data_IF_200228499826
#
_entry.id   IF_200228499826
#
_cell.length_a   1.000
_cell.length_b   1.000
_cell.length_c   1.000
_cell.angle_alpha   90.00
_cell.angle_beta   90.00
_cell.angle_gamma   90.00
#
_symmetry.space_group_name_H-M   'P 1'
#
loop_
_entity.id
_entity.type
_entity.pdbx_description
1 polymer ?
#
# COMPACT_ATOMS: atom_id res chain seq x y z
N UNK A 1 -3.55 10.68 -36.93
CA UNK A 1 -2.63 10.74 -35.91
C UNK A 1 -1.91 9.46 -35.21
N UNK A 2 -0.83 9.42 -36.52
CA UNK A 2 0.24 8.04 -36.18
C UNK A 2 1.03 7.81 -37.89
N UNK A 3 2.04 7.73 -37.52
CA UNK A 3 2.80 7.86 -38.75
C UNK A 3 3.28 6.25 -38.72
N UNK A 4 3.77 5.93 -40.58
CA UNK A 4 4.18 4.96 -40.62
C UNK A 4 5.82 4.43 -40.23
N UNK A 5 6.08 3.25 -39.65
CA UNK A 5 7.35 3.09 -39.64
C UNK A 5 8.40 2.90 -40.77
N UNK A 6 9.77 2.70 -40.31
CA UNK A 6 10.66 2.18 -41.12
C UNK A 6 10.39 0.82 -42.16
N UNK A 7 9.43 0.24 -41.52
CA UNK A 7 8.75 -0.73 -42.51
C UNK A 7 7.34 -1.11 -43.37
N UNK A 8 6.91 0.43 -43.00
CA UNK A 8 5.22 0.63 -43.82
C UNK A 8 4.27 0.08 -42.78
N UNK A 9 4.70 -0.03 -41.28
CA UNK A 9 3.62 -0.41 -40.38
C UNK A 9 3.10 0.92 -39.69
N UNK A 10 1.83 0.65 -39.33
CA UNK A 10 1.40 2.03 -38.58
C UNK A 10 1.48 1.81 -37.22
N UNK A 11 2.00 3.24 -36.91
CA UNK A 11 2.21 3.18 -35.26
C UNK A 11 1.41 4.42 -34.86
N UNK A 12 1.48 4.56 -33.51
CA UNK A 12 0.85 5.99 -32.91
C UNK A 12 1.94 6.97 -33.05
N UNK A 13 2.32 7.99 -32.72
CA UNK A 13 3.04 9.49 -32.73
C UNK A 13 3.21 9.38 -31.33
N UNK A 14 4.52 9.29 -30.90
CA UNK A 14 5.03 8.98 -29.81
C UNK A 14 4.13 10.23 -28.52
N UNK A 15 4.14 11.42 -29.45
CA UNK A 15 3.73 12.64 -28.94
C UNK A 15 2.41 12.56 -28.68
N UNK A 16 1.14 12.29 -29.86
CA UNK A 16 0.15 12.38 -29.42
C UNK A 16 -0.23 10.75 -28.18
N UNK A 17 0.76 9.68 -27.76
CA UNK A 17 0.27 9.15 -26.75
C UNK A 17 0.72 9.98 -25.63
N UNK A 18 1.88 10.32 -25.72
CA UNK A 18 2.09 11.29 -24.39
C UNK A 18 1.37 12.25 -23.63
N UNK A 19 0.39 12.81 -24.88
CA UNK A 19 -0.66 14.32 -24.71
C UNK A 19 -1.79 13.59 -24.07
N UNK A 20 -2.27 12.48 -24.34
CA UNK A 20 -3.24 11.21 -23.72
C UNK A 20 -3.23 10.58 -22.34
N UNK A 21 -1.82 10.36 -21.64
CA UNK A 21 -1.38 10.00 -21.01
C UNK A 21 -1.38 10.95 -19.50
N UNK A 22 -1.59 10.11 -18.10
CA UNK A 22 -1.51 11.40 -17.13
C UNK A 22 -0.50 11.08 -16.27
N UNK A 23 0.26 11.97 -15.82
CA UNK A 23 1.36 12.08 -14.84
C UNK A 23 0.48 11.93 -13.47
N UNK A 24 1.25 10.79 -12.96
CA UNK A 24 0.70 10.60 -11.51
C UNK A 24 0.78 11.77 -10.40
N UNK A 25 -0.34 11.71 -10.09
CA UNK A 25 -0.79 12.96 -9.05
C UNK A 25 -0.13 12.80 -7.77
N UNK A 26 1.18 12.30 -7.95
CA UNK A 26 1.96 12.91 -6.27
C UNK A 26 1.87 14.11 -6.12
N UNK A 27 1.20 14.80 -5.45
CA UNK A 27 1.39 16.06 -4.73
C UNK A 27 2.31 16.05 -3.45
N UNK A 28 3.28 16.60 -3.52
CA UNK A 28 4.78 16.15 -2.43
C UNK A 28 3.83 16.50 -1.42
N UNK A 29 4.08 15.97 0.19
CA UNK A 29 3.87 16.42 1.27
C UNK A 29 4.35 17.74 1.50
N UNK A 30 3.87 18.36 2.36
CA UNK A 30 4.71 19.86 2.54
C UNK A 30 4.82 19.99 3.74
N UNK A 31 5.17 18.76 4.39
CA UNK A 31 5.39 19.10 5.86
C UNK A 31 6.59 19.81 6.88
N UNK A 32 7.22 20.40 5.84
CA UNK A 32 8.72 20.69 6.26
C UNK A 32 8.27 22.14 7.06
N UNK A 33 6.96 23.05 6.46
CA UNK A 33 6.61 24.16 7.51
C UNK A 33 6.20 23.67 8.84
N UNK A 34 6.52 22.45 9.67
CA UNK A 34 5.65 21.98 10.97
C UNK A 34 6.96 22.51 11.64
N UNK A 35 7.07 22.62 13.04
CA UNK A 35 7.64 22.81 14.14
C UNK A 35 8.36 21.36 14.56
N UNK A 36 9.63 20.65 13.98
CA UNK A 36 9.84 19.69 14.94
C UNK A 36 9.99 19.47 16.38
N UNK A 37 9.22 18.39 17.03
CA UNK A 37 9.32 17.96 18.00
C UNK A 37 10.61 18.42 19.13
N UNK A 38 10.62 17.65 20.40
CA UNK A 38 11.98 17.57 21.18
C UNK A 38 12.75 17.18 20.69
N UNK A 39 13.00 16.11 19.94
CA UNK A 39 13.67 15.04 19.28
C UNK A 39 14.63 15.86 18.29
N UNK A 40 13.83 17.04 17.79
CA UNK A 40 14.63 17.99 16.57
C UNK A 40 14.79 17.24 15.41
N UNK A 41 13.69 16.10 15.37
CA UNK A 41 13.69 15.03 14.02
C UNK A 41 11.77 14.50 13.86
N UNK A 42 11.50 14.87 14.36
CA UNK A 42 10.02 13.66 14.51
C UNK A 42 8.94 15.93 14.36
N UNK A 43 7.88 15.01 13.95
CA UNK A 43 6.56 16.49 13.79
C UNK A 43 5.44 15.35 15.08
N UNK A 44 5.62 15.82 15.84
CA UNK A 44 4.38 15.58 17.00
C UNK A 44 3.03 16.07 16.70
N UNK A 45 2.05 15.26 16.85
CA UNK A 45 0.54 15.29 16.72
C UNK A 45 -0.32 14.75 17.57
N UNK A 46 -1.47 15.58 18.33
CA UNK A 46 -2.05 15.63 19.13
C UNK A 46 -3.75 15.38 18.61
N UNK A 47 -4.30 14.02 18.29
CA UNK A 47 -5.60 13.87 17.90
C UNK A 47 -6.72 14.41 18.58
N UNK A 48 -6.70 14.74 19.50
CA UNK A 48 -7.13 14.71 20.61
C UNK A 48 -7.78 13.18 21.13
N UNK A 49 -8.34 13.00 22.60
CA UNK A 49 -8.91 12.22 23.32
C UNK A 49 -10.06 11.40 22.35
N UNK A 50 -10.97 12.22 22.12
CA UNK A 50 -12.49 11.21 21.15
C UNK A 50 -12.24 10.69 20.55
N UNK A 51 -10.98 10.71 19.35
CA UNK A 51 -10.56 10.45 17.86
C UNK A 51 -10.18 9.50 18.44
N UNK A 52 -8.82 9.47 19.09
CA UNK A 52 -7.83 8.42 20.41
C UNK A 52 -8.46 7.00 20.54
N UNK A 53 -9.76 7.41 21.26
CA UNK A 53 -10.55 6.40 21.76
C UNK A 53 -11.24 5.89 20.64
N UNK A 54 -12.22 6.36 20.04
CA UNK A 54 -12.56 6.16 18.60
C UNK A 54 -11.95 5.26 17.77
N UNK A 55 -10.05 5.55 17.81
CA UNK A 55 -9.37 4.38 16.99
C UNK A 55 -9.29 2.87 17.14
N UNK A 56 -8.88 3.15 18.55
CA UNK A 56 -9.12 1.93 19.79
C UNK A 56 -9.55 1.07 19.84
N UNK A 57 -10.98 1.98 19.97
CA UNK A 57 -12.56 0.98 19.97
C UNK A 57 -12.35 0.00 18.55
N UNK A 58 -12.22 1.01 17.61
CA UNK A 58 -12.43 0.76 16.07
C UNK A 58 -11.21 -0.76 15.50
N UNK A 59 -10.11 -0.39 16.12
CA UNK A 59 -8.91 -1.39 16.11
C UNK A 59 -8.94 -2.83 16.75
N UNK A 60 -9.54 -2.41 17.86
CA UNK A 60 -9.86 -3.48 19.45
C UNK A 60 -10.88 -4.93 18.81
N UNK A 61 -11.88 -3.69 18.34
CA UNK A 61 -13.33 -4.64 17.33
C UNK A 61 -13.41 -5.19 16.35
N UNK A 62 -12.04 -4.84 15.44
CA UNK A 62 -11.98 -5.38 13.88
C UNK A 62 -10.79 -6.92 14.57
N UNK A 63 -9.95 -6.36 15.48
CA UNK A 63 -9.08 -7.21 16.01
C UNK A 63 -9.98 -8.40 16.58
N UNK A 64 -10.77 -8.12 17.70
CA UNK A 64 -11.66 -9.26 17.98
C UNK A 64 -12.42 -10.21 17.13
N UNK A 65 -13.01 -9.35 15.60
CA UNK A 65 -14.20 -10.03 15.04
C UNK A 65 -13.31 -10.76 13.97
N UNK A 66 -11.77 -10.22 13.53
CA UNK A 66 -11.25 -11.04 12.37
C UNK A 66 -10.41 -12.47 13.48
N UNK A 67 -10.05 -12.24 14.88
CA UNK A 67 -9.76 -13.16 15.20
C UNK A 67 -10.81 -14.62 15.70
N UNK A 68 -12.00 -14.42 16.00
CA UNK A 68 -12.97 -14.80 15.58
C UNK A 68 -13.26 -15.75 14.17
N UNK A 69 -13.17 -14.48 13.14
CA UNK A 69 -13.17 -15.71 11.68
C UNK A 69 -12.37 -16.63 11.71
N UNK A 70 -11.12 -16.05 12.08
CA UNK A 70 -10.00 -17.46 11.73
C UNK A 70 -9.92 -18.75 13.17
N UNK A 71 -11.37 -18.17 13.51
CA UNK A 71 -11.03 -19.85 15.14
C UNK A 71 -10.22 -19.85 15.92
N UNK A 72 -9.54 -18.29 16.37
CA UNK A 72 -8.37 -18.48 17.29
C UNK A 72 -9.17 -18.90 18.57
N UNK A 73 -8.59 -19.63 19.56
CA UNK A 73 -9.08 -20.32 20.67
C UNK A 73 -9.41 -18.25 21.62
N UNK A 74 -10.68 -18.43 22.29
CA UNK A 74 -10.53 -17.40 23.31
C UNK A 74 -10.86 -15.90 23.10
N UNK A 75 -11.34 -16.43 21.30
CA UNK A 75 -11.65 -15.22 20.97
C UNK A 75 -13.53 -14.27 21.58
N UNK A 76 -13.23 -13.28 21.98
CA UNK A 76 -14.55 -13.03 22.52
C UNK A 76 -15.72 -12.71 20.89
N UNK A 77 -17.10 -12.97 21.55
CA UNK A 77 -18.21 -12.84 20.41
C UNK A 77 -17.92 -11.72 20.65
N UNK A 78 -17.83 -10.47 19.15
CA UNK A 78 -18.30 -9.62 18.88
C UNK A 78 -19.59 -9.05 18.96
N UNK A 79 -20.46 -8.24 19.43
CA UNK A 79 -21.58 -7.95 19.32
C UNK A 79 -22.12 -7.16 17.99
N UNK A 80 -22.89 -7.32 17.38
CA UNK A 80 -23.75 -6.90 15.86
C UNK A 80 -24.00 -5.78 15.79
N UNK A 81 -23.88 -4.83 17.02
CA UNK A 81 -23.36 -2.93 16.91
C UNK A 81 -22.46 -3.01 15.43
N UNK A 82 -22.84 -1.25 15.12
CA UNK A 82 -22.28 -1.24 13.88
C UNK A 82 -20.62 -0.34 14.84
N UNK A 83 -19.46 -1.54 14.42
CA UNK A 83 -18.34 -1.17 15.45
C UNK A 83 -17.21 0.29 14.78
N UNK A 84 -17.99 0.50 13.77
CA UNK A 84 -17.46 2.08 13.39
C UNK A 84 -18.39 3.51 13.74
N UNK A 85 -18.99 3.57 14.31
CA UNK A 85 -19.54 4.25 14.12
C UNK A 85 -19.49 5.07 15.13
N UNK A 86 -18.71 5.41 16.27
CA UNK A 86 -18.06 5.54 17.33
C UNK A 86 -17.19 7.00 16.29
N UNK A 87 -16.07 5.70 15.76
CA UNK A 87 -15.11 6.67 14.63
C UNK A 87 -15.67 7.56 13.21
N UNK A 88 -16.93 7.00 13.06
CA UNK A 88 -17.22 7.79 11.36
C UNK A 88 -17.57 9.00 12.12
N UNK A 89 -18.12 8.99 13.48
CA UNK A 89 -18.47 10.54 14.35
C UNK A 89 -17.48 11.26 14.32
N UNK A 90 -16.33 10.48 15.74
CA UNK A 90 -15.37 11.47 16.08
C UNK A 90 -14.47 11.79 14.97
N UNK A 91 -13.88 11.22 14.02
CA UNK A 91 -13.01 11.00 12.30
C UNK A 91 -14.59 12.26 11.62
N UNK A 92 -14.86 12.20 11.43
CA UNK A 92 -15.85 13.43 10.63
C UNK A 92 -15.94 14.74 10.98
N UNK A 93 -16.10 14.63 12.25
CA UNK A 93 -15.89 16.34 13.41
C UNK A 93 -14.34 16.31 13.78
N UNK A 94 -13.55 15.86 13.76
CA UNK A 94 -12.25 16.23 13.61
C UNK A 94 -11.78 16.85 12.06
N UNK A 95 -12.27 15.72 11.18
CA UNK A 95 -11.49 16.00 9.80
C UNK A 95 -12.47 17.56 9.12
N UNK A 96 -13.58 17.56 9.89
CA UNK A 96 -14.33 18.71 9.31
C UNK A 96 -13.62 20.10 9.94
N UNK A 97 -13.39 20.10 11.29
CA UNK A 97 -12.87 20.85 12.06
C UNK A 97 -11.07 21.66 12.18
N UNK A 98 -10.22 20.47 11.70
CA UNK A 98 -9.32 20.46 11.23
C UNK A 98 -9.51 21.05 9.58
N UNK A 99 -10.44 20.62 8.69
CA UNK A 99 -10.75 21.46 7.14
C UNK A 99 -10.94 22.59 7.78
N UNK A 100 -11.93 23.39 8.58
CA UNK A 100 -12.24 24.83 8.87
C UNK A 100 -10.71 25.72 9.26
N UNK A 101 -10.15 25.11 10.08
CA UNK A 101 -8.90 25.51 11.00
C UNK A 101 -7.83 26.04 9.62
N UNK A 102 -7.33 24.81 8.75
CA UNK A 102 -6.89 24.96 7.49
C UNK A 102 -7.29 25.90 6.78
N UNK A 103 -8.73 25.77 6.16
CA UNK A 103 -8.99 27.32 5.80
C UNK A 103 -8.83 28.47 6.40
N UNK A 104 -9.06 28.68 7.38
CA UNK A 104 -8.52 30.01 8.30
C UNK A 104 -7.25 30.44 8.64
N UNK A 105 -6.61 29.49 8.76
CA UNK A 105 -5.38 29.67 8.47
C UNK A 105 -4.41 29.86 7.49
N UNK A 106 -5.22 29.51 6.28
CA UNK A 106 -4.47 29.61 4.91
C UNK A 106 -3.51 28.25 5.01
N UNK A 107 -3.20 27.21 6.17
CA UNK A 107 -1.96 26.52 5.70
C UNK A 107 -3.35 25.10 5.69
N UNK A 108 -2.90 24.84 4.33
CA UNK A 108 -3.35 23.09 3.84
C UNK A 108 -2.64 21.89 4.10
N UNK A 109 -1.82 22.20 4.41
CA UNK A 109 -0.80 21.22 4.92
C UNK A 109 -0.74 20.41 6.22
N UNK A 110 -1.59 21.84 7.11
CA UNK A 110 -2.37 20.78 8.10
C UNK A 110 -3.99 19.74 8.08
N UNK A 111 -4.07 19.63 6.75
CA UNK A 111 -5.32 18.68 6.55
C UNK A 111 -4.32 17.57 6.60
N UNK A 112 -3.27 17.71 5.73
CA UNK A 112 -2.53 16.39 4.90
C UNK A 112 -1.79 15.83 6.38
N UNK A 113 -1.21 16.69 7.20
CA UNK A 113 -0.50 16.47 8.64
C UNK A 113 -1.53 15.53 9.70
N UNK A 114 -2.88 15.87 9.30
CA UNK A 114 -3.77 15.23 9.68
C UNK A 114 -4.42 13.88 9.72
N UNK A 115 -4.40 13.48 8.36
CA UNK A 115 -4.67 12.24 7.63
C UNK A 115 -3.22 11.49 7.91
N UNK A 116 -2.29 11.84 7.99
CA UNK A 116 -1.04 11.25 8.21
C UNK A 116 -0.78 10.61 9.46
N UNK A 117 -1.46 11.39 10.36
CA UNK A 117 -1.15 11.31 11.87
C UNK A 117 -2.61 10.25 12.53
N UNK A 118 -3.39 10.80 11.35
CA UNK A 118 -4.57 9.03 11.99
C UNK A 118 -3.88 8.06 11.69
N UNK A 119 -3.53 7.64 10.12
CA UNK A 119 -2.81 6.68 9.65
C UNK A 119 -2.18 5.81 10.70
N UNK A 120 -0.85 7.03 10.79
CA UNK A 120 0.10 6.36 11.44
C UNK A 120 -0.61 5.83 13.41
N UNK A 121 -1.45 6.84 13.87
CA UNK A 121 -2.37 5.93 14.84
C UNK A 121 -2.98 4.98 14.64
N UNK A 122 -3.51 4.68 13.64
CA UNK A 122 -4.50 3.53 13.42
C UNK A 122 -3.44 2.20 13.36
N UNK A 123 -2.39 2.41 12.76
CA UNK A 123 -1.35 1.29 12.38
C UNK A 123 -0.33 1.05 14.14
N UNK A 124 0.09 2.00 14.78
CA UNK A 124 0.49 2.30 16.17
C UNK A 124 -0.40 1.29 17.48
N UNK A 125 -1.27 1.80 16.80
CA UNK A 125 -3.07 1.17 18.44
C UNK A 125 -3.02 -0.29 17.88
N UNK A 126 -2.85 -0.45 16.67
CA UNK A 126 -2.91 -1.83 15.87
C UNK A 126 -1.66 -2.75 16.53
N UNK A 127 -0.61 -2.40 16.24
CA UNK A 127 0.77 -3.00 16.57
C UNK A 127 0.61 -2.91 18.12
N UNK A 128 0.08 -2.25 18.87
CA UNK A 128 0.51 -2.19 20.69
C UNK A 128 -0.45 -3.19 20.64
N UNK A 129 -1.80 -3.50 20.31
CA UNK A 129 -2.46 -4.19 20.54
C UNK A 129 -2.19 -5.46 20.35
N UNK A 130 -1.64 -5.64 19.40
CA UNK A 130 -1.27 -7.35 19.13
C UNK A 130 0.31 -7.67 19.94
N UNK A 131 0.43 -6.67 20.37
CA UNK A 131 1.84 -7.00 21.52
C UNK A 131 0.79 -6.93 22.51
N UNK A 132 0.01 -6.51 23.13
CA UNK A 132 -0.27 -6.43 24.30
C UNK A 132 -1.20 -7.42 24.34
N UNK A 133 -1.74 -8.22 23.79
CA UNK A 133 -2.52 -9.28 24.09
C UNK A 133 -1.42 -10.82 23.38
N UNK A 134 -0.73 -10.39 23.02
CA UNK A 134 0.63 -11.90 22.93
C UNK A 134 1.60 -11.72 24.31
N UNK A 135 1.58 -10.65 24.96
CA UNK A 135 2.48 -10.44 26.41
C UNK A 135 1.19 -10.77 27.35
N UNK A 136 0.08 -10.46 27.65
CA UNK A 136 -0.82 -10.60 28.52
C UNK A 136 -1.49 -12.41 28.28
N UNK A 137 -0.88 -13.02 26.69
CA UNK A 137 -1.06 -14.29 26.94
C UNK A 137 0.12 -15.19 27.39
N UNK A 138 1.43 -14.36 27.29
CA UNK A 138 2.93 -14.88 27.65
C UNK A 138 2.86 -15.17 28.98
N UNK A 139 2.73 -14.07 29.96
CA UNK A 139 2.34 -13.41 31.40
C UNK A 139 1.77 -14.16 32.17
N UNK A 140 0.93 -14.33 31.61
CA UNK A 140 -0.33 -15.95 32.29
C UNK A 140 0.23 -17.33 32.09
N UNK A 141 1.21 -17.96 31.33
CA UNK A 141 2.06 -19.02 31.45
C UNK A 141 3.08 -18.95 32.44
N UNK A 142 3.90 -17.70 32.43
CA UNK A 142 5.01 -17.95 33.27
C UNK A 142 5.35 -17.96 35.00
N UNK A 143 3.57 -17.08 35.48
CA UNK A 143 3.40 -16.76 36.80
C UNK A 143 3.27 -18.20 37.10
N UNK A 144 3.21 -19.68 36.70
CA UNK A 144 3.96 -21.05 37.49
C UNK A 144 2.20 -21.36 38.27
N UNK A 145 1.65 -20.16 38.74
CA UNK A 145 0.21 -21.13 39.09
C UNK A 145 -0.11 -22.13 38.94
N UNK A 146 -0.50 -23.06 39.68
CA UNK A 146 -1.05 -23.98 39.57
C UNK A 146 -1.67 -24.99 38.02
N UNK A 147 -1.19 -25.63 37.33
CA UNK A 147 -1.71 -26.20 36.48
C UNK A 147 -3.15 -26.21 35.76
N UNK A 148 -4.39 -24.71 35.94
CA UNK A 148 -5.61 -25.32 35.70
C UNK A 148 -5.84 -25.97 34.51
N UNK A 149 -7.11 -26.59 34.73
CA UNK A 149 -7.63 -27.56 33.05
C UNK A 149 -7.14 -26.90 32.09
N UNK A 150 -7.24 -25.02 32.16
CA UNK A 150 -7.09 -24.40 30.94
C UNK A 150 -5.86 -24.02 30.63
N UNK A 151 -4.82 -24.31 30.81
CA UNK A 151 -3.41 -24.49 30.58
C UNK A 151 -2.75 -24.71 29.13
N UNK A 152 -3.63 -26.40 29.10
CA UNK A 152 -3.44 -26.31 27.48
C UNK A 152 -4.00 -26.12 26.15
N UNK A 153 -5.05 -25.58 26.73
CA UNK A 153 -6.00 -24.50 26.06
C UNK A 153 -5.44 -23.04 25.78
N UNK A 154 -4.41 -22.52 26.64
CA UNK A 154 -4.28 -21.33 26.47
C UNK A 154 -2.61 -21.28 25.38
N UNK A 155 -1.81 -22.43 25.75
CA UNK A 155 -0.97 -22.88 25.01
C UNK A 155 -0.97 -22.73 23.31
N UNK A 156 -2.45 -23.56 23.28
CA UNK A 156 -2.87 -23.33 21.65
C UNK A 156 -3.35 -22.20 21.00
N UNK A 157 -4.31 -21.56 21.94
CA UNK A 157 -4.51 -20.04 21.82
C UNK A 157 -3.31 -18.66 21.74
N UNK A 158 -2.17 -19.06 21.86
CA UNK A 158 -0.62 -18.28 21.85
C UNK A 158 -0.18 -18.76 20.45
N UNK A 159 -0.48 -20.58 20.55
CA UNK A 159 0.23 -21.06 19.01
C UNK A 159 -0.80 -20.55 18.15
N UNK A 160 -1.62 -20.39 18.08
CA UNK A 160 -2.44 -20.22 16.94
C UNK A 160 -2.49 -18.45 16.66
N UNK A 161 -2.78 -18.05 17.82
CA UNK A 161 -2.38 -16.09 17.23
C UNK A 161 -1.57 -15.90 17.30
N UNK A 162 0.31 -16.64 17.37
CA UNK A 162 1.66 -16.11 16.79
C UNK A 162 1.45 -16.81 15.18
N UNK A 163 1.01 -17.60 14.53
CA UNK A 163 0.25 -18.32 13.66
C UNK A 163 0.16 -17.44 12.64
N UNK A 164 -0.65 -17.12 13.28
CA UNK A 164 -1.78 -16.01 12.59
C UNK A 164 -1.71 -14.38 13.02
N UNK A 165 -0.65 -14.01 13.52
CA UNK A 165 -0.45 -12.91 14.30
C UNK A 165 -0.15 -11.43 12.58
N UNK A 166 0.82 -12.06 11.75
CA UNK A 166 0.71 -10.96 10.58
C UNK A 166 -0.63 -11.10 9.42
N UNK A 167 -1.15 -12.19 9.69
CA UNK A 167 -2.34 -12.36 9.26
C UNK A 167 -3.37 -11.39 9.49
N UNK A 168 -3.80 -11.35 10.98
CA UNK A 168 -4.28 -10.79 11.55
C UNK A 168 -4.46 -9.12 11.31
N UNK A 169 -2.91 -8.52 11.39
CA UNK A 169 -2.27 -7.54 10.84
C UNK A 169 -2.73 -6.48 9.95
N UNK A 170 -2.91 -7.59 8.87
CA UNK A 170 -2.90 -7.06 7.48
C UNK A 170 -4.11 -7.20 7.24
N UNK A 171 -5.27 -8.06 8.28
CA UNK A 171 -6.12 -8.04 7.56
C UNK A 171 -7.17 -6.99 8.83
N UNK A 172 -6.84 -6.92 9.85
CA UNK A 172 -7.46 -5.15 10.46
C UNK A 172 -7.26 -4.23 9.84
N UNK A 173 -5.59 -3.99 9.57
CA UNK A 173 -5.34 -2.62 9.32
C UNK A 173 -5.84 -2.61 7.69
N UNK A 174 -6.24 -3.01 6.86
CA UNK A 174 -6.90 -3.38 5.89
C UNK A 174 -8.40 -2.89 5.75
N UNK A 175 -9.48 -3.66 6.64
CA UNK A 175 -10.52 -3.29 6.98
C UNK A 175 -10.59 -1.30 7.57
N UNK A 176 -9.54 -1.35 8.99
CA UNK A 176 -9.83 -0.06 8.94
C UNK A 176 -9.22 1.08 8.48
N UNK A 177 -7.94 0.98 7.65
CA UNK A 177 -8.02 2.22 6.75
C UNK A 177 -9.40 2.26 5.66
N UNK A 178 -9.28 0.73 5.28
CA UNK A 178 -10.64 0.84 4.18
C UNK A 178 -11.85 1.57 4.35
N UNK A 179 -12.28 1.65 5.98
CA UNK A 179 -13.33 2.54 6.62
C UNK A 179 -13.15 3.83 6.51
N UNK A 180 -11.73 4.17 6.98
CA UNK A 180 -11.05 5.54 7.05
C UNK A 180 -11.34 6.22 5.08
N UNK A 181 -10.94 5.64 4.54
CA UNK A 181 -10.76 5.77 3.18
C UNK A 181 -12.04 5.88 2.61
N UNK A 182 -13.13 4.79 2.75
CA UNK A 182 -14.88 5.82 2.60
C UNK A 182 -15.11 6.59 2.83
N UNK A 183 -14.90 6.91 4.38
CA UNK A 183 -15.74 8.13 4.63
C UNK A 183 -15.02 9.60 4.17
N UNK A 184 -13.74 9.23 3.78
CA UNK A 184 -12.88 10.50 2.94
C UNK A 184 -13.34 10.29 1.69
N UNK A 185 -14.25 9.45 1.14
CA UNK A 185 -14.55 9.60 -0.50
C UNK A 185 -15.65 9.93 -0.46
N UNK A 186 -16.68 9.89 0.78
CA UNK A 186 -18.08 10.42 1.01
C UNK A 186 -17.85 11.78 1.31
N UNK A 187 -16.85 12.33 1.96
CA UNK A 187 -16.31 13.60 2.60
C UNK A 187 -15.61 14.70 1.27
N UNK A 188 -15.76 14.23 0.72
CA UNK A 188 -14.94 14.69 -1.09
C UNK A 188 -15.01 16.45 -1.25
N UNK A 189 -16.72 15.67 -1.84
CA UNK A 189 -17.16 17.60 -2.28
C UNK A 189 -17.37 18.40 -0.82
N UNK A 190 -17.97 18.28 0.43
CA UNK A 190 -17.91 19.00 1.29
C UNK A 190 -16.31 19.20 1.67
N UNK A 191 -15.56 18.72 1.62
CA UNK A 191 -14.19 18.79 1.76
C UNK A 191 -13.71 20.09 0.68
N UNK A 192 -13.83 19.66 -0.67
CA UNK A 192 -13.77 20.52 -1.70
C UNK A 192 -14.65 21.81 -1.82
N UNK A 193 -15.52 22.14 -1.03
CA UNK A 193 -16.39 22.64 -0.84
C UNK A 193 -15.68 24.32 0.44
N UNK A 194 -15.19 23.63 1.21
CA UNK A 194 -14.47 24.21 2.69
C UNK A 194 -13.09 24.20 2.22
N UNK A 195 -12.06 23.47 1.52
CA UNK A 195 -10.43 23.78 1.22
C UNK A 195 -10.88 24.88 0.19
N UNK A 196 -11.66 25.10 -0.41
CA UNK A 196 -11.58 25.46 -2.17
C UNK A 196 -10.27 24.70 -3.35
N UNK A 197 -10.32 23.73 -2.71
CA UNK A 197 -9.05 22.73 -3.39
C UNK A 197 -9.53 21.02 -3.53
N UNK A 198 -9.02 20.77 -4.64
CA UNK A 198 -9.04 19.05 -4.54
C UNK A 198 -8.45 18.41 -3.89
N UNK A 199 -8.46 17.34 -3.14
CA UNK A 199 -7.80 16.43 -2.13
C UNK A 199 -6.63 16.50 -2.31
N UNK A 200 -5.93 16.96 -0.80
CA UNK A 200 -4.52 17.31 -0.55
C UNK A 200 -3.51 16.38 -0.39
N UNK A 201 -3.45 14.78 -0.33
CA UNK A 201 -2.47 14.16 -0.25
C UNK A 201 -2.91 13.03 -1.57
N UNK A 202 -1.93 12.55 -2.24
CA UNK A 202 -2.52 11.51 -2.98
C UNK A 202 -2.78 10.40 -2.27
N UNK A 203 -4.19 9.70 -2.85
CA UNK A 203 -4.56 8.33 -2.49
C UNK A 203 -3.88 7.24 -1.96
N UNK A 204 -3.28 7.20 -3.00
CA UNK A 204 -1.95 6.42 -3.52
C UNK A 204 -0.96 6.27 -1.81
N UNK A 205 -0.59 7.32 -1.31
CA UNK A 205 0.31 7.84 -0.05
C UNK A 205 -0.43 7.35 0.99
N UNK A 206 -1.64 7.76 1.19
CA UNK A 206 -2.34 7.45 2.50
C UNK A 206 -2.89 6.07 2.64
N UNK A 207 -3.52 5.64 1.82
CA UNK A 207 -3.73 4.00 1.41
C UNK A 207 -2.93 2.90 0.87
N UNK A 208 -1.79 3.36 1.05
CA UNK A 208 -0.97 2.53 0.28
C UNK A 208 -0.72 1.21 0.73
N UNK A 209 -1.06 0.36 0.08
CA UNK A 209 -0.92 -1.31 0.68
C UNK A 209 0.19 -2.08 1.49
N UNK A 210 1.12 -1.62 1.11
CA UNK A 210 2.81 -1.98 2.03
C UNK A 210 2.47 -1.23 3.23
N UNK A 211 1.71 -0.33 3.60
CA UNK A 211 1.40 0.01 4.94
C UNK A 211 0.41 -0.61 5.71
N UNK A 212 -0.30 -1.49 5.33
CA UNK A 212 -0.77 -2.35 5.51
C UNK A 212 -0.39 -4.10 5.93
N UNK A 213 0.83 -4.08 4.83
CA UNK A 213 1.39 -5.81 5.14
C UNK A 213 2.21 -5.86 6.59
N UNK A 214 2.71 -4.74 7.04
CA UNK A 214 3.32 -4.56 8.24
C UNK A 214 4.51 -5.42 8.64
N UNK A 215 4.84 -6.46 7.82
CA UNK A 215 6.68 -6.83 6.87
C UNK A 215 6.45 -7.37 5.82
N UNK A 216 7.57 -7.77 5.05
CA UNK A 216 7.76 -8.35 3.61
C UNK A 216 8.05 -9.85 4.09
N UNK A 217 7.98 -9.96 5.14
CA UNK A 217 8.37 -11.09 5.78
C UNK A 217 7.01 -12.58 5.07
N UNK A 218 5.81 -12.22 5.27
CA UNK A 218 4.43 -12.78 4.87
C UNK A 218 4.49 -12.60 4.07
N UNK A 219 4.49 -13.88 2.57
CA UNK A 219 4.45 -14.27 1.39
C UNK A 219 2.63 -13.96 1.41
N UNK A 220 2.32 -14.76 1.86
CA UNK A 220 0.28 -14.84 2.30
C UNK A 220 -0.09 -13.47 1.75
N UNK A 221 0.47 -12.31 2.53
CA UNK A 221 -0.21 -11.61 2.66
C UNK A 221 0.11 -10.29 1.88
N UNK A 222 1.75 -10.23 0.69
CA UNK A 222 1.88 -9.65 -0.08
C UNK A 222 1.04 -9.90 -1.42
N UNK A 223 0.76 -11.55 -1.06
CA UNK A 223 0.10 -12.64 -2.76
C UNK A 223 -1.01 -11.94 -2.54
N UNK A 224 -1.89 -11.50 -1.94
CA UNK A 224 -3.40 -10.64 -1.92
C UNK A 224 -3.11 -9.26 -2.24
N UNK A 225 -1.69 -8.67 -2.53
CA UNK A 225 -2.10 -7.46 -2.92
C UNK A 225 -0.99 -7.31 -4.38
N UNK A 226 0.30 -8.24 -4.63
CA UNK A 226 1.25 -7.81 -5.46
C UNK A 226 1.70 -9.33 -6.10
N UNK A 227 2.11 -9.62 -7.12
CA UNK A 227 2.52 -10.76 -7.70
C UNK A 227 3.63 -11.34 -6.88
N UNK A 228 4.02 -12.80 -6.35
CA UNK A 228 4.78 -13.02 -5.17
C UNK A 228 6.08 -13.10 -6.07
N UNK A 229 6.35 -13.04 -7.53
CA UNK A 229 7.87 -12.46 -8.11
C UNK A 229 8.08 -11.07 -8.27
N UNK A 230 7.85 -10.97 -6.78
CA UNK A 230 8.22 -8.75 -7.11
C UNK A 230 8.89 -8.68 -5.48
N UNK A 231 8.20 -9.75 -4.74
CA UNK A 231 9.13 -9.94 -3.45
C UNK A 231 10.59 -9.98 -3.29
N UNK A 232 11.50 -10.60 -4.67
CA UNK A 232 12.64 -10.89 -4.96
C UNK A 232 12.85 -9.47 -5.58
N UNK A 233 14.04 -8.83 -5.22
CA UNK A 233 14.34 -7.76 -5.92
C UNK A 233 15.47 -7.92 -6.85
N UNK A 234 15.79 -8.63 -7.23
CA UNK A 234 16.22 -9.03 -8.13
C UNK A 234 15.51 -9.74 -9.66
N UNK A 235 14.50 -9.98 -9.58
CA UNK A 235 13.54 -10.31 -10.33
C UNK A 235 12.54 -9.14 -10.38
N UNK A 236 12.73 -8.49 -9.39
CA UNK A 236 11.48 -7.07 -9.83
C UNK A 236 12.53 -6.43 -10.20
N UNK A 237 13.55 -5.72 -10.08
CA UNK A 237 14.77 -4.76 -11.12
C UNK A 237 15.08 -5.45 -12.20
N UNK A 238 15.32 -6.69 -12.85
CA UNK A 238 15.03 -6.93 -14.15
C UNK A 238 13.84 -7.29 -15.41
N UNK A 239 12.66 -6.88 -14.52
CA UNK A 239 11.57 -7.02 -14.60
C UNK A 239 11.22 -5.66 -15.24
N UNK A 240 12.03 -4.58 -13.86
CA UNK A 240 11.49 -3.13 -14.63
C UNK A 240 12.40 -2.87 -15.49
N UNK A 241 13.29 -3.58 -15.36
CA UNK A 241 14.57 -3.21 -16.73
C UNK A 241 14.03 -3.77 -17.91
N UNK A 242 13.33 -5.16 -18.12
CA UNK A 242 12.38 -4.56 -19.17
C UNK A 242 11.39 -3.99 -19.79
N UNK A 243 10.29 -3.70 -18.67
CA UNK A 243 9.62 -2.85 -19.04
C UNK A 243 9.97 -1.13 -19.49
N UNK A 244 11.46 -1.17 -18.82
CA UNK A 244 11.95 0.08 -19.22
C UNK A 244 12.62 0.55 -20.75
N UNK A 245 13.08 -1.09 -20.82
CA UNK A 245 13.74 -1.64 -22.20
C UNK A 245 12.93 -1.33 -23.54
N UNK A 246 12.06 -2.34 -23.04
CA UNK A 246 10.74 -1.87 -24.52
C UNK A 246 9.84 -1.50 -24.34
N UNK A 247 9.62 -0.41 -23.60
CA UNK A 247 8.71 0.88 -23.43
C UNK A 247 8.95 2.32 -23.63
N UNK A 248 10.74 2.03 -23.16
CA UNK A 248 11.39 3.80 -23.23
C UNK A 248 11.10 4.58 -24.82
N UNK A 249 10.80 4.28 -26.42
CA UNK A 249 10.53 4.87 -26.63
C UNK A 249 8.92 5.58 -26.94
N UNK A 250 8.25 5.23 -26.18
CA UNK A 250 6.35 5.46 -25.18
C UNK A 250 6.45 5.86 -24.69
N UNK A 251 7.70 6.45 -23.75
CA UNK A 251 7.67 6.88 -22.50
C UNK A 251 8.24 8.30 -22.52
N UNK A 252 7.86 9.01 -21.26
CA UNK A 252 8.25 10.44 -21.22
C UNK A 252 9.95 10.70 -21.19
N UNK A 253 10.73 11.39 -21.16
CA UNK A 253 12.30 11.69 -21.28
C UNK A 253 12.28 11.45 -19.71
N UNK A 254 11.93 11.84 -19.00
CA UNK A 254 11.89 11.83 -17.08
C UNK A 254 11.37 10.55 -16.71
N UNK A 255 11.09 9.56 -17.34
CA UNK A 255 11.27 8.22 -17.47
C UNK A 255 12.10 7.24 -18.16
N UNK A 256 12.59 7.97 -19.15
CA UNK A 256 14.16 7.34 -20.12
C UNK A 256 15.11 6.94 -19.49
N UNK A 257 15.45 6.37 -18.58
CA UNK A 257 16.70 5.70 -17.89
C UNK A 257 16.31 4.60 -16.64
N UNK A 258 16.49 3.74 -17.20
CA UNK A 258 16.65 2.74 -16.19
C UNK A 258 18.01 3.72 -15.15
N UNK A 259 17.87 3.74 -13.67
CA UNK A 259 18.51 4.48 -12.90
C UNK A 259 19.92 3.01 -12.99
N UNK A 260 20.95 3.80 -12.76
CA UNK A 260 22.29 2.78 -12.96
C UNK A 260 22.58 1.64 -11.65
N UNK A 261 22.49 1.07 -11.90
CA UNK A 261 22.59 -0.08 -10.96
C UNK A 261 22.86 0.82 -9.76
N UNK A 262 22.69 0.81 -8.68
CA UNK A 262 23.17 1.57 -7.29
C UNK A 262 24.66 1.06 -7.28
N UNK A 263 26.08 1.37 -7.15
CA UNK A 263 27.11 0.90 -6.46
C UNK A 263 26.54 0.18 -4.91
N UNK A 264 26.44 -1.06 -4.40
CA UNK A 264 27.06 -1.32 -2.70
C UNK A 264 27.45 -0.07 -1.90
N UNK A 265 28.22 0.53 -2.77
CA UNK A 265 29.04 1.71 -1.64
C UNK A 265 28.60 3.16 -1.99
N UNK A 266 27.87 3.04 -3.39
CA UNK A 266 27.03 4.39 -3.18
C UNK A 266 25.65 4.62 -2.13
N UNK A 267 25.56 3.01 -1.94
CA UNK A 267 23.79 2.55 -1.56
C UNK A 267 24.48 3.21 -0.02
N UNK A 268 25.41 3.12 0.70
CA UNK A 268 26.21 3.31 2.26
C UNK A 268 26.52 4.76 2.21
N UNK A 269 26.84 5.58 1.74
CA UNK A 269 26.75 6.68 1.44
C UNK A 269 25.86 7.88 1.42
N UNK A 270 24.43 7.46 1.12
CA UNK A 270 23.40 8.24 1.13
C UNK A 270 22.54 7.87 2.60
N UNK A 271 22.91 9.59 2.48
CA UNK A 271 21.90 9.65 4.41
C UNK A 271 21.64 8.83 4.72
N UNK A 272 22.38 8.26 6.02
CA UNK A 272 21.20 6.98 6.58
C UNK A 272 20.57 7.99 7.91
N UNK A 273 19.27 7.69 7.21
CA UNK A 273 17.98 8.10 8.45
C UNK A 273 18.43 7.74 9.74
N UNK A 274 18.45 9.12 10.82
CA UNK A 274 18.74 9.02 12.29
C UNK A 274 17.93 8.00 12.84
N UNK A 275 16.70 8.01 12.53
CA UNK A 275 15.27 7.42 12.90
C UNK A 275 14.85 6.25 12.10
N UNK A 276 14.92 4.74 12.98
CA UNK A 276 14.75 3.26 12.99
C UNK A 276 12.91 3.45 12.17
N UNK A 277 12.30 4.42 12.64
CA UNK A 277 10.84 4.22 12.31
C UNK A 277 10.10 3.37 13.61
N UNK A 278 8.92 3.62 13.95
CA UNK A 278 8.15 2.94 15.30
C UNK A 278 7.22 2.35 14.29
N UNK A 279 7.33 2.02 12.82
CA UNK A 279 5.95 1.02 12.67
C UNK A 279 6.95 -0.19 12.15
N UNK A 280 6.17 -1.65 12.28
CA UNK A 280 6.20 -2.57 11.89
C UNK A 280 6.84 -3.11 10.48
N UNK A 281 7.78 -3.29 10.72
CA UNK A 281 9.01 -4.00 8.76
C UNK A 281 8.86 -3.03 8.03
N UNK A 282 9.04 -1.60 8.76
CA UNK A 282 9.60 -0.49 8.05
C UNK A 282 11.19 -0.40 7.56
N UNK A 283 12.06 -1.16 8.34
CA UNK A 283 13.30 -1.00 7.82
C UNK A 283 13.47 -2.45 6.94
N UNK A 284 12.81 -3.29 6.68
CA UNK A 284 12.85 -4.16 5.77
C UNK A 284 12.00 -3.85 4.27
N UNK A 285 10.93 -3.20 4.71
CA UNK A 285 10.63 -1.96 3.42
C UNK A 285 11.16 -1.37 2.78
N UNK A 286 12.08 -0.33 3.52
CA UNK A 286 13.47 0.33 3.46
C UNK A 286 14.35 -0.15 2.63
N UNK A 287 14.81 -1.15 3.05
CA UNK A 287 16.29 -1.80 2.76
C UNK A 287 15.42 -2.51 1.33
N UNK A 288 14.41 -3.24 1.26
CA UNK A 288 13.90 -3.85 -0.14
C UNK A 288 13.40 -2.68 -1.16
N UNK A 289 12.86 -1.50 -0.92
CA UNK A 289 12.70 -0.45 -1.83
C UNK A 289 14.26 -0.10 -2.15
N UNK A 290 15.27 0.32 -1.56
CA UNK A 290 16.27 0.94 -1.64
C UNK A 290 17.45 0.00 -2.65
N UNK A 291 16.27 -1.28 -2.70
CA UNK A 291 17.37 -2.64 -4.10
C UNK A 291 16.46 -2.54 -5.28
N UNK A 292 15.30 -1.63 -5.30
CA UNK A 292 14.25 -1.61 -6.45
C UNK A 292 13.76 -0.28 -6.93
N UNK A 293 14.46 0.95 -6.27
CA UNK A 293 14.01 1.55 -7.06
C UNK A 293 15.18 2.89 -6.65
N UNK A 294 15.55 4.45 -7.61
CA UNK A 294 16.33 4.84 -7.54
C UNK A 294 16.39 5.91 -6.63
N UNK A 295 17.46 5.93 -5.74
CA UNK A 295 18.00 6.83 -4.37
C UNK A 295 17.30 8.58 -5.10
N UNK A 296 17.00 8.75 -6.69
CA UNK A 296 16.84 10.02 -6.49
C UNK A 296 14.93 9.83 -6.40
N UNK A 297 14.25 8.69 -7.07
CA UNK A 297 12.60 8.08 -6.44
C UNK A 297 12.72 8.37 -5.20
N UNK A 298 13.52 7.22 -4.99
CA UNK A 298 13.49 7.49 -2.83
C UNK A 298 13.14 8.49 -2.15
N UNK A 299 14.19 9.41 -2.08
CA UNK A 299 14.35 10.96 -1.59
C UNK A 299 13.59 11.73 -2.27
N UNK A 300 13.58 12.06 -3.27
CA UNK A 300 12.57 13.19 -4.03
C UNK A 300 11.04 12.82 -3.65
N UNK A 301 10.30 11.58 -3.12
CA UNK A 301 9.17 11.06 -3.43
C UNK A 301 8.80 10.94 -4.70
N UNK A 302 9.23 11.25 -5.78
CA UNK A 302 8.42 11.20 -7.34
C UNK A 302 8.28 10.27 -7.81
N UNK A 303 7.21 9.97 -8.08
CA UNK A 303 6.45 8.71 -8.94
C UNK A 303 7.00 8.87 -10.79
N UNK A 304 7.14 8.15 -10.90
CA UNK A 304 6.82 7.22 -12.33
C UNK A 304 5.75 7.20 -13.01
N UNK A 305 5.87 8.09 -14.30
CA UNK A 305 4.39 8.04 -15.10
C UNK A 305 4.42 6.28 -15.53
N UNK A 306 4.88 5.21 -15.05
CA UNK A 306 4.30 4.08 -14.85
C UNK A 306 3.42 3.66 -13.47
N UNK A 307 3.70 4.82 -12.72
CA UNK A 307 3.30 4.62 -11.41
C UNK A 307 1.54 4.43 -11.79
N UNK A 308 1.38 5.68 -12.60
CA UNK A 308 -0.24 5.61 -12.82
C UNK A 308 -0.69 4.26 -13.75
N UNK A 309 -1.69 3.45 -13.09
CA UNK A 309 -2.06 2.31 -13.56
C UNK A 309 -2.69 2.44 -15.06
N UNK A 310 -3.71 3.35 -14.86
CA UNK A 310 -4.09 3.70 -16.14
C UNK A 310 -3.21 4.05 -17.28
N UNK A 311 -2.10 4.43 -17.41
CA UNK A 311 -1.38 4.50 -18.40
C UNK A 311 -0.96 3.14 -19.01
N UNK A 312 -0.74 1.89 -17.88
CA UNK A 312 -0.46 0.97 -18.26
C UNK A 312 -1.62 0.43 -19.34
N UNK A 313 -2.97 0.70 -18.81
CA UNK A 313 -4.10 -0.37 -18.91
C UNK A 313 -4.13 0.71 -20.34
N UNK A 314 -3.62 1.70 -20.99
CA UNK A 314 -3.58 2.57 -22.41
C UNK A 314 -2.73 1.85 -23.35
N UNK A 315 -1.59 1.76 -22.40
CA UNK A 315 -0.53 1.31 -23.38
C UNK A 315 -0.51 0.12 -23.73
N UNK A 316 -1.75 -1.21 -23.29
CA UNK A 316 -1.23 -2.93 -23.29
C UNK A 316 -2.69 -2.93 -23.60
N UNK A 317 -3.53 -1.89 -23.57
CA UNK A 317 -5.46 -2.27 -24.24
C UNK A 317 -5.97 -2.68 -22.86
N UNK A 318 -5.37 -2.97 -21.62
CA UNK A 318 -6.29 -4.63 -21.02
C UNK A 318 -7.64 -3.89 -21.29
N UNK A 319 -8.44 -4.58 -20.17
CA UNK A 319 -10.12 -4.90 -19.91
C UNK A 319 -10.43 -3.71 -19.31
N UNK A 320 -10.91 -3.09 -20.09
CA UNK A 320 -11.89 -2.25 -19.85
C UNK A 320 -13.60 -2.61 -20.17
N UNK A 321 -14.26 -2.93 -18.65
CA UNK A 321 -15.85 -2.41 -18.36
C UNK A 321 -16.22 -1.12 -18.88
N UNK A 322 -15.37 -0.16 -18.48
CA UNK A 322 -15.62 1.37 -18.81
C UNK A 322 -14.67 2.04 -20.15
N UNK A 323 -15.44 1.73 -21.00
CA UNK A 323 -14.63 2.21 -22.71
C UNK A 323 -14.07 3.21 -22.26
N UNK A 324 -12.86 4.07 -22.19
CA UNK A 324 -12.54 5.58 -22.49
C UNK A 324 -13.31 5.53 -24.22
N UNK A 325 -14.02 6.71 -24.35
CA UNK A 325 -14.35 7.01 -25.58
C UNK A 325 -12.56 8.23 -26.04
N UNK A 326 -12.12 7.48 -27.39
CA UNK A 326 -10.75 7.48 -27.82
C UNK A 326 -10.37 7.07 -28.69
N UNK A 327 -8.94 7.47 -29.22
CA UNK A 327 -8.58 6.34 -30.49
C UNK A 327 -8.59 4.89 -29.93
N UNK A 328 -8.41 4.53 -28.94
CA UNK A 328 -8.00 3.06 -28.24
C UNK A 328 -8.93 2.06 -28.76
N UNK A 329 -9.81 2.15 -29.22
CA UNK A 329 -10.89 1.24 -29.70
C UNK A 329 -10.98 1.03 -31.61
N UNK A 330 -9.38 1.84 -32.29
CA UNK A 330 -9.30 2.08 -33.17
C UNK A 330 -8.69 0.43 -33.45
N UNK A 331 -8.57 -0.26 -34.75
CA UNK A 331 -8.22 -1.58 -34.87
C UNK A 331 -6.62 -1.68 -35.08
N UNK A 332 -6.16 -0.76 -35.98
CA UNK A 332 -4.39 -0.54 -35.51
C UNK A 332 -4.25 -0.19 -34.14
N UNK A 333 -4.80 0.45 -33.21
CA UNK A 333 -4.16 0.65 -32.39
C UNK A 333 -4.56 -0.39 -30.96
N UNK A 334 -5.53 -1.25 -31.54
CA UNK A 334 -5.21 -3.00 -30.98
C UNK A 334 -4.02 -3.79 -31.24
N UNK A 335 -4.05 -3.77 -32.86
CA UNK A 335 -2.56 -4.23 -33.43
C UNK A 335 -1.13 -3.32 -32.94
N UNK A 336 -1.63 -2.26 -32.55
CA UNK A 336 -0.04 -1.99 -31.65
C UNK A 336 0.21 -2.33 -30.38
N UNK A 337 -1.06 -2.08 -29.42
CA UNK A 337 -0.57 -2.88 -28.51
C UNK A 337 -0.33 -4.35 -28.07
N UNK A 338 -0.91 -5.10 -29.09
CA UNK A 338 -0.48 -6.30 -29.57
C UNK A 338 0.88 -6.60 -29.65
N UNK A 339 1.46 -5.57 -30.75
CA UNK A 339 3.08 -5.61 -30.57
C UNK A 339 3.68 -5.39 -29.21
N UNK A 340 3.35 -4.38 -28.90
CA UNK A 340 3.75 -3.88 -27.60
C UNK A 340 3.87 -5.10 -26.08
N UNK A 341 2.81 -5.90 -26.36
CA UNK A 341 3.02 -6.81 -25.76
C UNK A 341 3.54 -8.34 -26.03
N UNK A 342 3.63 -8.32 -26.72
CA UNK A 342 4.58 -9.68 -27.50
C UNK A 342 6.06 -9.09 -27.62
N UNK A 343 6.43 -8.23 -27.64
CA UNK A 343 7.64 -7.33 -27.46
C UNK A 343 8.20 -7.22 -25.91
N UNK A 344 7.23 -6.78 -24.78
CA UNK A 344 7.53 -7.20 -23.54
C UNK A 344 7.95 -8.76 -22.94
N UNK A 345 6.41 -9.11 -23.39
CA UNK A 345 6.56 -11.04 -23.19
C UNK A 345 7.72 -11.73 -23.98
N UNK A 346 8.70 -11.65 -24.92
CA UNK A 346 9.58 -12.08 -25.77
C UNK A 346 10.74 -11.64 -24.69
N UNK A 347 10.95 -10.34 -23.74
CA UNK A 347 11.44 -9.44 -23.30
C UNK A 347 11.56 -10.30 -21.71
N UNK A 348 10.69 -10.22 -21.69
CA UNK A 348 10.65 -11.24 -20.08
C UNK A 348 10.95 -12.80 -20.36
N UNK A 349 10.88 -13.25 -21.19
CA UNK A 349 10.92 -15.15 -21.71
C UNK A 349 12.67 -15.11 -22.07
N UNK A 350 13.08 -13.91 -22.61
CA UNK A 350 14.44 -13.85 -22.61
C UNK A 350 15.28 -13.91 -21.69
N UNK A 351 14.55 -13.32 -20.61
CA UNK A 351 15.08 -13.24 -19.22
C UNK A 351 14.61 -13.99 -18.41
N UNK A 352 14.21 -15.33 -18.74
CA UNK A 352 13.81 -16.08 -17.45
C UNK A 352 12.58 -15.63 -16.99
N UNK A 353 11.59 -14.55 -17.13
CA UNK A 353 10.96 -13.89 -16.08
C UNK A 353 9.51 -14.62 -16.29
N UNK A 354 9.12 -14.76 -17.77
CA UNK A 354 8.08 -14.74 -18.10
C UNK A 354 7.09 -15.95 -17.48
N UNK A 355 8.00 -16.85 -17.07
CA UNK A 355 7.15 -18.45 -16.56
C UNK A 355 6.75 -17.79 -15.07
N UNK A 356 8.01 -17.38 -13.90
CA UNK A 356 7.65 -16.49 -12.58
C UNK A 356 6.48 -16.12 -12.41
N UNK A 357 6.24 -15.12 -13.17
CA UNK A 357 5.24 -13.66 -13.41
C UNK A 357 3.88 -14.62 -13.65
N UNK A 358 3.63 -15.72 -14.71
CA UNK A 358 2.39 -16.21 -14.83
C UNK A 358 2.45 -17.43 -13.76
N UNK A 359 3.59 -17.92 -13.20
CA UNK A 359 2.98 -19.00 -11.68
C UNK A 359 2.34 -18.04 -10.40
N UNK A 360 3.06 -16.74 -10.32
CA UNK A 360 3.17 -15.70 -9.25
C UNK A 360 0.88 -15.44 -9.75
N UNK A 361 0.87 -15.02 -10.59
CA UNK A 361 -0.49 -14.46 -11.14
C UNK A 361 -2.02 -15.78 -10.95
N UNK A 362 -1.03 -16.82 -11.19
CA UNK A 362 -1.71 -17.98 -11.37
C UNK A 362 -1.96 -18.74 -9.65
N UNK A 363 -1.01 -18.37 -8.86
CA UNK A 363 -0.78 -18.54 -7.74
C UNK A 363 -1.48 -18.07 -6.80
N UNK A 364 -2.25 -16.46 -6.74
CA UNK A 364 -2.67 -15.82 -6.59
C UNK A 364 -4.50 -16.55 -6.60
N UNK A 365 -4.89 -17.06 -7.36
CA UNK A 365 -5.84 -17.63 -7.42
C UNK A 365 -5.86 -18.55 -7.01
N UNK A 366 -5.30 -19.83 -7.01
CA UNK A 366 -5.30 -21.25 -6.56
C UNK A 366 -4.96 -21.46 -5.03
N UNK A 367 -4.20 -20.27 -4.52
CA UNK A 367 -3.88 -19.95 -2.92
C UNK A 367 -5.24 -19.79 -2.04
N UNK A 368 -6.14 -19.07 -2.04
CA UNK A 368 -7.32 -18.97 -1.68
C UNK A 368 -7.92 -20.76 -1.41
N UNK A 369 -7.81 -21.40 -2.02
CA UNK A 369 -8.32 -23.04 -2.30
C UNK A 369 -7.45 -23.81 -1.91
N UNK A 370 -6.44 -23.09 -1.82
CA UNK A 370 -5.26 -24.24 -0.91
C UNK A 370 -5.47 -23.79 0.20
N UNK A 371 -5.48 -22.35 0.63
CA UNK A 371 -5.91 -22.19 2.76
C UNK A 371 -6.85 -22.40 2.85
N UNK A 372 -7.90 -23.24 2.33
CA UNK A 372 -9.51 -23.60 3.06
C UNK A 372 -9.15 -24.95 3.75
N UNK A 373 -7.62 -25.48 3.56
CA UNK A 373 -7.66 -26.70 4.40
C UNK A 373 -7.03 -26.13 5.72
N UNK A 374 -7.99 -25.14 6.65
CA UNK A 374 -7.93 -25.57 8.65
C UNK A 374 -8.82 -26.87 8.21
N UNK A 375 -8.52 -28.05 7.32
CA UNK A 375 -9.07 -29.44 7.63
C UNK A 375 -7.97 -29.80 8.42
N UNK A 376 -8.36 -30.83 9.85
CA UNK A 376 -7.23 -31.16 10.14
C UNK A 376 -6.97 -32.37 9.73
N UNK A 377 -5.83 -32.61 10.05
CA UNK A 377 -4.53 -34.00 9.06
C UNK A 377 -3.74 -33.24 7.92
N UNK A 378 -3.01 -33.10 7.69
CA UNK A 378 -1.93 -34.53 7.41
C UNK A 378 -0.87 -33.88 8.25
#
# INVERSE_FOLDING_TARGET
MGILDLHGSWKPSREFLLEHMKLPRCKPLKLESFPRGLDGARIDVWLGDPLNRAIEELVQASLAKRMQMLQIAGAHAVGSTDISKSFRESYGEAALAVAQRARAAMRRELYQLFHLAVVKQILLTLDHQLSTWADESEGTLDLGGVPGRNAGSRVEQLRQFRRYQQRLRFLVAHDVLGIMHSLDRVARKRRKSILAMSWPVAEEILFNPLLQLGTLDCEENFLELYPLVLMDADRFRRMDQVLLSELSEWLPDCCAGAPPPLDPEELKSLPLRQDKGELAGYAQVEAFLRQVISAKEYQEGRGSWLDHPRNLVRLFGGEQKGGGSGPWRHPRWAAFQEELIERVERGLEQRGLLEPLLASMRLRKIYPDLGRRGSPRL
#
